data_IF_004712000308
#
_entry.id   IF_004712000308
#
_cell.length_a   1.000
_cell.length_b   1.000
_cell.length_c   1.000
_cell.angle_alpha   90.00
_cell.angle_beta   90.00
_cell.angle_gamma   90.00
#
_symmetry.space_group_name_H-M   'P 1'
#
loop_
_entity.id
_entity.type
_entity.pdbx_description
1 polymer ?
#
# COMPACT_ATOMS: atom_id res chain seq x y z
N UNK A 1 -27.23 -4.99 -10.20
CA UNK A 1 -27.36 -3.21 -9.58
C UNK A 1 -27.59 -3.45 -8.30
N UNK A 2 -26.65 -2.40 -7.96
CA UNK A 2 -27.06 -2.02 -6.29
C UNK A 2 -27.74 -1.36 -6.27
N UNK A 3 -29.20 -1.36 -4.89
CA UNK A 3 -30.28 -0.85 -5.00
C UNK A 3 -30.33 0.80 -4.50
N UNK A 4 -31.35 1.26 -5.04
CA UNK A 4 -31.02 2.69 -4.85
C UNK A 4 -30.84 3.28 -3.62
N UNK A 5 -30.82 2.58 -2.40
CA UNK A 5 -30.40 3.50 -1.50
C UNK A 5 -28.85 2.76 -0.73
N UNK A 6 -28.08 1.90 -1.64
CA UNK A 6 -26.79 2.02 -0.89
C UNK A 6 -25.76 3.24 -1.14
N UNK A 7 -25.09 2.89 -0.15
CA UNK A 7 -24.16 3.76 0.99
C UNK A 7 -22.49 3.39 0.47
N UNK A 8 -21.68 4.31 -0.03
CA UNK A 8 -20.09 3.08 -0.13
C UNK A 8 -19.50 4.05 0.40
N UNK A 9 -18.64 3.50 1.15
CA UNK A 9 -17.41 4.16 2.67
C UNK A 9 -16.20 3.75 1.60
N UNK A 10 -15.67 4.49 1.67
CA UNK A 10 -13.93 4.59 0.91
C UNK A 10 -13.14 5.15 2.39
N UNK A 11 -12.49 3.67 3.62
CA UNK A 11 -11.19 4.12 4.43
C UNK A 11 -10.18 4.60 3.60
N UNK A 12 -10.10 5.78 3.75
CA UNK A 12 -8.92 6.27 3.40
C UNK A 12 -7.19 6.20 4.73
N UNK A 13 -7.77 5.29 5.94
CA UNK A 13 -6.88 4.42 6.92
C UNK A 13 -7.41 3.94 7.81
N UNK A 14 -7.07 3.01 8.71
CA UNK A 14 -7.47 2.24 10.10
C UNK A 14 -8.42 3.01 10.91
N UNK A 15 -7.64 4.29 11.40
CA UNK A 15 -8.25 5.42 12.41
C UNK A 15 -10.04 6.01 12.17
N UNK A 16 -10.34 5.30 10.40
CA UNK A 16 -11.83 5.61 10.38
C UNK A 16 -12.83 4.28 10.07
N UNK A 17 -12.23 2.86 10.54
CA UNK A 17 -13.09 2.25 11.05
C UNK A 17 -13.24 1.74 12.06
N UNK A 18 -14.36 1.47 12.81
CA UNK A 18 -14.83 0.93 14.34
C UNK A 18 -14.23 0.02 14.96
N UNK A 19 -13.48 -0.61 15.99
CA UNK A 19 -12.86 -1.71 16.54
C UNK A 19 -13.94 -3.14 16.34
N UNK A 20 -14.67 -3.23 16.44
CA UNK A 20 -15.76 -4.02 16.18
C UNK A 20 -15.89 -4.76 14.40
N UNK A 21 -15.73 -3.48 13.61
CA UNK A 21 -15.47 -3.71 11.88
C UNK A 21 -14.15 -4.39 11.71
N UNK A 22 -13.10 -3.30 12.21
CA UNK A 22 -11.69 -3.56 12.15
C UNK A 22 -11.94 -5.55 12.42
N UNK A 23 -12.11 -5.60 13.54
CA UNK A 23 -11.99 -7.20 13.84
C UNK A 23 -12.10 -7.94 12.89
N UNK A 24 -13.47 -8.00 12.30
CA UNK A 24 -13.51 -8.89 11.15
C UNK A 24 -12.35 -8.58 10.15
N UNK A 25 -11.77 -8.01 9.65
CA UNK A 25 -10.90 -8.09 8.63
C UNK A 25 -9.52 -8.61 9.08
N UNK A 26 -9.21 -8.54 10.60
CA UNK A 26 -8.12 -9.05 11.28
C UNK A 26 -7.54 -10.40 11.74
N UNK A 27 -9.79 -11.45 11.59
CA UNK A 27 -9.50 -12.25 12.49
C UNK A 27 -9.27 -13.52 11.87
N UNK A 28 -9.17 -14.82 11.67
CA UNK A 28 -8.88 -16.30 11.06
C UNK A 28 -9.04 -16.22 9.88
N UNK A 29 -9.55 -15.37 9.13
CA UNK A 29 -9.75 -15.24 7.85
C UNK A 29 -8.48 -14.40 7.04
N UNK A 30 -8.02 -13.43 7.77
CA UNK A 30 -6.98 -12.21 7.73
C UNK A 30 -6.29 -12.96 6.57
N UNK A 31 -5.88 -12.54 5.42
CA UNK A 31 -5.08 -12.44 4.48
C UNK A 31 -3.64 -11.84 4.26
N UNK A 32 -2.44 -12.75 5.07
CA UNK A 32 -1.64 -12.67 5.62
C UNK A 32 -0.43 -12.54 3.79
N UNK A 33 0.45 -11.47 3.77
CA UNK A 33 1.18 -12.13 2.81
C UNK A 33 2.51 -11.98 3.80
N UNK A 34 3.33 -13.08 4.02
CA UNK A 34 4.62 -13.08 4.78
C UNK A 34 6.10 -12.56 3.50
N UNK A 35 6.35 -11.79 4.32
CA UNK A 35 7.91 -11.55 4.18
C UNK A 35 8.86 -12.49 3.92
N UNK A 36 9.08 -12.97 2.86
CA UNK A 36 10.35 -13.83 2.30
C UNK A 36 11.39 -13.14 1.98
N UNK A 37 12.74 -13.66 3.25
CA UNK A 37 13.63 -12.74 2.71
C UNK A 37 14.92 -13.92 2.46
N UNK A 38 15.58 -13.45 1.31
CA UNK A 38 16.39 -14.76 1.22
C UNK A 38 18.20 -14.73 1.59
N UNK A 39 18.42 -15.55 1.93
CA UNK A 39 20.07 -15.39 2.77
C UNK A 39 20.98 -14.26 1.66
N UNK A 40 20.67 -14.31 0.14
CA UNK A 40 21.61 -13.45 -0.31
C UNK A 40 20.85 -12.74 -1.15
N UNK A 41 20.33 -11.89 -0.02
CA UNK A 41 19.52 -10.44 -0.18
C UNK A 41 20.50 -9.38 0.61
N UNK A 42 20.76 -8.51 0.04
CA UNK A 42 21.74 -7.65 0.57
C UNK A 42 21.26 -6.79 1.69
N UNK A 43 20.01 -7.16 2.78
CA UNK A 43 19.12 -5.98 3.11
C UNK A 43 19.79 -5.34 3.64
N UNK A 44 20.84 -4.79 4.24
CA UNK A 44 21.34 -3.28 4.37
C UNK A 44 21.91 -2.71 3.22
N UNK A 45 22.25 -3.31 2.35
CA UNK A 45 21.95 -2.05 1.04
C UNK A 45 20.51 -1.10 0.60
N UNK A 46 19.79 -2.60 0.67
CA UNK A 46 18.30 -2.23 0.07
C UNK A 46 17.94 -1.00 1.21
N UNK A 47 18.10 -1.09 2.43
CA UNK A 47 17.42 -0.70 3.60
C UNK A 47 18.24 0.86 3.55
N UNK A 48 19.17 0.40 3.39
CA UNK A 48 20.14 1.70 3.30
C UNK A 48 20.19 2.66 2.27
N UNK A 49 19.49 2.11 1.15
CA UNK A 49 19.25 3.05 -0.32
C UNK A 49 17.78 3.64 -0.15
N UNK A 50 16.65 3.14 0.05
CA UNK A 50 15.44 3.83 0.53
C UNK A 50 15.08 4.01 1.80
N UNK A 51 15.93 3.61 2.78
CA UNK A 51 15.77 4.89 4.02
C UNK A 51 17.10 5.70 4.40
N UNK A 52 17.80 5.49 3.84
CA UNK A 52 19.02 6.01 3.93
C UNK A 52 18.78 7.67 4.08
N UNK A 53 20.27 8.38 3.49
CA UNK A 53 20.25 10.00 3.25
C UNK A 53 18.87 10.37 1.89
N UNK A 54 18.81 11.49 1.72
CA UNK A 54 18.55 11.91 0.40
C UNK A 54 19.36 12.17 -0.68
N UNK A 55 20.03 11.51 -1.51
CA UNK A 55 20.97 11.52 -2.22
C UNK A 55 20.16 11.60 -3.88
N UNK A 56 20.66 12.73 -5.02
CA UNK A 56 20.60 12.61 -6.12
C UNK A 56 20.58 11.38 -6.71
N UNK A 57 21.16 10.53 -6.74
CA UNK A 57 20.92 9.14 -7.50
C UNK A 57 19.91 8.41 -6.74
N UNK A 58 19.57 8.52 -5.51
CA UNK A 58 18.09 7.99 -5.10
C UNK A 58 17.08 8.57 -5.81
N UNK A 59 17.25 9.88 -5.57
CA UNK A 59 16.06 10.69 -6.42
C UNK A 59 15.73 10.21 -7.86
N UNK A 60 16.44 10.35 -8.57
CA UNK A 60 16.23 9.93 -10.45
C UNK A 60 15.99 8.93 -10.00
N UNK A 61 16.88 7.65 -8.95
CA UNK A 61 16.13 6.52 -9.38
C UNK A 61 14.49 5.98 -9.08
N UNK A 62 14.12 7.08 -8.21
CA UNK A 62 12.60 7.27 -7.47
C UNK A 62 12.08 7.58 -8.81
N UNK A 63 12.43 8.67 -9.57
CA UNK A 63 11.85 9.42 -10.37
C UNK A 63 11.04 8.20 -11.40
N UNK A 64 12.57 7.88 -11.84
CA UNK A 64 12.05 6.71 -13.25
C UNK A 64 11.66 5.79 -12.70
N UNK A 65 11.22 5.37 -11.80
CA UNK A 65 10.38 4.29 -11.36
C UNK A 65 9.27 4.64 -11.25
N UNK A 66 8.90 6.02 -10.72
CA UNK A 66 7.53 6.13 -10.24
C UNK A 66 6.68 6.07 -11.43
N UNK A 67 5.62 5.22 -11.08
CA UNK A 67 4.14 4.64 -12.03
C UNK A 67 3.24 6.31 -11.36
N UNK A 68 2.78 6.84 -12.18
CA UNK A 68 1.70 7.61 -12.30
C UNK A 68 0.76 6.81 -12.55
N UNK A 69 -0.09 6.23 -11.82
CA UNK A 69 -1.36 6.09 -12.14
C UNK A 69 -2.31 7.11 -12.65
N UNK A 70 -2.13 7.65 -13.71
CA UNK A 70 -3.22 8.55 -13.88
C UNK A 70 -4.10 8.00 -14.10
N UNK A 71 -5.01 9.08 -12.76
CA UNK A 71 -6.49 8.71 -12.59
C UNK A 71 -7.33 9.05 -14.02
N UNK A 72 -7.74 7.73 -14.68
CA UNK A 72 -8.70 7.78 -15.87
C UNK A 72 -10.04 7.79 -15.12
N UNK A 73 -10.43 9.09 -14.74
CA UNK A 73 -11.60 9.59 -14.04
C UNK A 73 -12.38 10.05 -14.88
N UNK A 74 -13.25 9.27 -15.37
CA UNK A 74 -14.30 9.51 -16.31
C UNK A 74 -14.35 8.90 -17.70
N UNK A 75 -14.73 7.32 -17.55
CA UNK A 75 -15.40 6.51 -18.60
C UNK A 75 -16.27 5.89 -18.62
N UNK A 76 -17.29 6.44 -18.43
CA UNK A 76 -18.78 6.29 -18.58
C UNK A 76 -19.36 5.58 -16.67
#
# INVERSE_FOLDING_TARGET
KLGKSVEITRFKGLGEISPDEFRQFISENIRLEPVLIRKDTAIDALLNFYMGKNTPERQDFIINNLKVELDLAEAN
#
